data_IF_253328839213
#
_entry.id   IF_253328839213
#
_cell.length_a   1.000
_cell.length_b   1.000
_cell.length_c   1.000
_cell.angle_alpha   90.00
_cell.angle_beta   90.00
_cell.angle_gamma   90.00
#
_symmetry.space_group_name_H-M   'P 1'
#
loop_
_entity.id
_entity.type
_entity.pdbx_description
1 polymer ?
#
# COMPACT_ATOMS: atom_id res chain seq x y z
N UNK A 1 7.09 4.33 -14.09
CA UNK A 1 8.26 3.42 -13.42
C UNK A 1 7.28 1.62 -13.45
N UNK A 2 7.13 0.81 -14.32
CA UNK A 2 6.34 -0.39 -14.42
C UNK A 2 6.31 -1.09 -13.04
N UNK A 3 5.84 -1.06 -12.11
CA UNK A 3 6.03 -2.09 -11.22
C UNK A 3 5.10 -3.03 -11.75
N UNK A 4 6.06 -4.32 -11.87
CA UNK A 4 5.66 -5.39 -12.08
C UNK A 4 5.32 -6.02 -10.99
N UNK A 5 3.50 -6.34 -10.91
CA UNK A 5 2.99 -7.11 -9.97
C UNK A 5 3.23 -8.33 -9.78
N UNK A 6 4.34 -8.88 -8.86
CA UNK A 6 4.49 -10.41 -8.60
C UNK A 6 4.01 -10.51 -7.30
N UNK A 7 2.58 -11.21 -7.98
CA UNK A 7 1.54 -11.97 -6.59
C UNK A 7 2.47 -13.02 -5.75
N UNK A 8 3.47 -12.75 -5.29
CA UNK A 8 4.15 -13.86 -4.46
C UNK A 8 3.21 -13.36 -2.73
N UNK A 9 2.43 -14.40 -3.01
CA UNK A 9 1.97 -14.84 -1.53
C UNK A 9 3.09 -15.41 -0.70
N UNK A 10 3.45 -13.67 -0.02
CA UNK A 10 3.83 -13.92 1.08
C UNK A 10 3.16 -13.91 2.19
N UNK A 11 3.09 -15.18 3.14
CA UNK A 11 2.35 -14.96 4.89
C UNK A 11 2.21 -13.80 5.19
N UNK A 12 1.29 -13.31 5.26
CA UNK A 12 1.06 -12.08 6.46
C UNK A 12 0.72 -12.84 7.60
N UNK A 13 1.88 -12.92 7.96
CA UNK A 13 1.96 -13.06 10.21
C UNK A 13 1.50 -11.48 10.28
N UNK A 14 -0.07 -11.27 10.65
CA UNK A 14 -0.10 -10.46 11.74
C UNK A 14 0.67 -10.61 12.67
N UNK A 15 1.66 -9.62 12.74
CA UNK A 15 2.52 -9.43 14.05
C UNK A 15 1.09 -9.13 15.30
N UNK A 16 0.48 -9.77 15.83
CA UNK A 16 -0.30 -9.88 16.92
C UNK A 16 0.58 -9.43 17.84
N UNK A 17 0.94 -8.14 18.23
CA UNK A 17 1.71 -7.54 19.27
C UNK A 17 3.26 -7.97 19.07
N UNK A 18 4.28 -6.53 19.25
CA UNK A 18 5.19 -7.31 19.66
C UNK A 18 6.19 -7.00 18.86
N UNK A 19 6.31 -5.90 18.07
CA UNK A 19 7.11 -5.23 17.23
C UNK A 19 7.39 -3.86 18.61
N UNK A 20 8.84 -4.40 18.84
CA UNK A 20 9.51 -3.10 19.77
C UNK A 20 9.01 -1.80 19.65
N UNK A 21 8.19 -1.53 19.80
CA UNK A 21 7.21 -0.15 19.96
C UNK A 21 5.81 -0.31 20.96
N UNK A 22 4.78 1.35 20.92
CA UNK A 22 4.09 1.05 21.39
C UNK A 22 3.13 0.05 21.45
N UNK A 23 2.21 -0.67 21.77
CA UNK A 23 1.25 -1.18 22.01
C UNK A 23 -0.01 -1.11 21.07
N UNK A 24 -0.25 -1.90 20.01
CA UNK A 24 -1.33 -1.30 19.22
C UNK A 24 -2.74 -1.20 19.93
N UNK A 25 -3.19 0.07 19.62
CA UNK A 25 -4.21 0.72 20.09
C UNK A 25 -5.71 -0.44 19.30
N UNK A 26 -6.61 -0.46 20.11
CA UNK A 26 -7.89 -1.53 20.11
C UNK A 26 -8.52 -1.36 18.80
N UNK A 27 -8.46 0.21 17.99
CA UNK A 27 -8.85 0.40 16.93
C UNK A 27 -7.70 -0.07 16.07
N UNK A 28 -6.81 -0.31 15.99
CA UNK A 28 -5.81 -0.53 15.12
C UNK A 28 -5.84 -2.35 15.03
N UNK A 29 -5.85 -2.56 15.54
CA UNK A 29 -6.22 -4.29 15.94
C UNK A 29 -7.73 -4.48 15.24
N UNK A 30 -9.40 -3.95 15.76
CA UNK A 30 -9.61 -4.05 14.76
C UNK A 30 -10.07 -3.67 13.15
N UNK A 31 -8.97 -2.54 12.91
CA UNK A 31 -9.07 -2.09 11.18
C UNK A 31 -7.91 -3.55 11.12
N UNK A 32 -6.71 -3.83 11.34
CA UNK A 32 -6.31 -4.88 10.85
C UNK A 32 -7.07 -6.56 10.64
N UNK A 33 -8.18 -6.71 11.72
CA UNK A 33 -9.11 -7.66 11.36
C UNK A 33 -9.94 -7.74 10.38
N UNK A 34 -10.35 -5.96 10.17
CA UNK A 34 -11.48 -6.07 8.99
C UNK A 34 -10.30 -5.78 7.59
N UNK A 35 -9.29 -5.87 7.25
CA UNK A 35 -8.44 -5.62 6.34
C UNK A 35 -8.27 -7.42 5.43
N UNK A 36 -8.10 -7.80 6.81
CA UNK A 36 -7.72 -9.66 6.60
C UNK A 36 -9.04 -9.70 6.70
N UNK A 37 -10.45 -9.69 7.10
CA UNK A 37 -11.83 -10.20 6.58
C UNK A 37 -12.18 -9.65 5.08
N UNK A 38 -11.65 -8.33 4.81
CA UNK A 38 -12.02 -8.02 3.51
C UNK A 38 -11.16 -8.55 2.01
N UNK A 39 -10.04 -9.50 2.78
CA UNK A 39 -8.99 -10.08 1.75
C UNK A 39 -9.96 -11.13 1.93
N UNK A 40 -10.09 -12.13 2.77
CA UNK A 40 -10.39 -13.82 3.04
C UNK A 40 -11.96 -13.35 1.98
N UNK A 41 -12.73 -12.62 2.72
CA UNK A 41 -14.35 -12.17 1.61
C UNK A 41 -14.37 -12.09 0.43
N UNK A 42 -13.43 -11.68 -0.62
CA UNK A 42 -13.18 -11.82 -1.71
C UNK A 42 -13.49 -13.13 -2.56
N UNK A 43 -13.42 -14.42 -1.97
CA UNK A 43 -14.44 -15.34 -2.15
C UNK A 43 -15.51 -16.46 -1.59
N UNK A 44 -15.48 -15.78 -0.28
CA UNK A 44 -16.95 -16.72 0.24
C UNK A 44 -17.89 -14.94 1.08
N UNK A 45 -18.62 -15.34 0.93
CA UNK A 45 -19.64 -13.63 1.62
C UNK A 45 -19.45 -13.82 3.21
N UNK A 46 -19.30 -15.38 4.02
CA UNK A 46 -19.26 -15.05 5.20
C UNK A 46 -18.06 -16.18 5.62
N UNK A 47 -17.04 -15.95 6.47
CA UNK A 47 -16.15 -16.40 7.01
C UNK A 47 -15.98 -17.44 8.50
N UNK A 48 -15.53 -18.19 8.72
CA UNK A 48 -15.59 -19.26 10.04
C UNK A 48 -14.69 -18.47 10.85
N UNK A 49 -15.37 -18.52 11.97
CA UNK A 49 -14.27 -18.03 13.24
C UNK A 49 -13.09 -18.44 13.34
N UNK A 50 -12.91 -19.85 13.52
CA UNK A 50 -11.56 -20.85 13.34
C UNK A 50 -10.46 -20.52 12.23
N UNK A 51 -11.42 -20.31 10.49
CA UNK A 51 -10.81 -19.92 9.77
C UNK A 51 -10.14 -18.75 9.91
N UNK A 52 -10.28 -17.75 9.94
CA UNK A 52 -10.02 -16.54 10.98
C UNK A 52 -9.08 -16.24 11.88
N UNK A 53 -9.26 -16.69 12.76
CA UNK A 53 -8.43 -17.13 13.92
C UNK A 53 -7.08 -17.68 13.56
N UNK A 54 -6.73 -19.23 12.63
CA UNK A 54 -5.64 -19.73 11.89
C UNK A 54 -4.91 -18.70 10.91
N UNK A 55 -5.57 -17.61 10.59
CA UNK A 55 -5.18 -16.74 9.68
C UNK A 55 -4.37 -15.96 10.51
N UNK A 56 -5.26 -14.79 11.67
CA UNK A 56 -4.50 -13.94 12.01
C UNK A 56 -3.32 -14.53 13.65
N UNK A 57 -3.71 -15.59 13.12
CA UNK A 57 -2.73 -16.42 14.46
C UNK A 57 -3.09 -16.02 16.13
N UNK A 58 -4.62 -15.74 16.37
CA UNK A 58 -5.11 -15.07 17.62
C UNK A 58 -5.85 -16.03 17.62
N UNK A 59 -6.07 -16.11 19.45
CA UNK A 59 -7.18 -17.25 19.66
C UNK A 59 -8.40 -16.62 19.65
N UNK A 60 -9.46 -17.91 18.95
CA UNK A 60 -10.77 -17.93 18.57
C UNK A 60 -11.53 -16.95 20.05
N UNK A 61 -11.18 -16.80 21.21
CA UNK A 61 -11.90 -16.48 22.36
C UNK A 61 -11.17 -14.75 22.31
N UNK A 62 -10.31 -14.03 22.04
CA UNK A 62 -9.98 -12.98 21.82
C UNK A 62 -10.26 -12.56 20.13
N UNK A 63 -10.23 -13.03 19.01
CA UNK A 63 -10.91 -12.91 18.05
C UNK A 63 -12.59 -12.58 18.63
N UNK A 64 -13.10 -13.10 18.94
CA UNK A 64 -14.40 -13.31 19.32
C UNK A 64 -14.74 -11.95 20.15
N UNK A 65 -13.92 -11.91 21.13
CA UNK A 65 -13.92 -10.75 21.98
C UNK A 65 -14.17 -8.65 20.58
N UNK A 66 -12.92 -9.40 20.02
CA UNK A 66 -13.29 -8.09 18.86
C UNK A 66 -14.22 -7.88 17.69
N UNK A 67 -14.88 -8.87 17.21
CA UNK A 67 -15.97 -9.37 16.36
C UNK A 67 -17.01 -8.73 16.99
N UNK A 68 -17.27 -9.08 18.45
CA UNK A 68 -18.37 -7.95 19.20
C UNK A 68 -18.41 -6.48 19.14
N UNK A 69 -17.08 -6.50 19.39
CA UNK A 69 -17.04 -5.01 19.12
C UNK A 69 -17.25 -3.97 17.93
N UNK A 70 -16.70 -4.74 16.78
CA UNK A 70 -17.26 -4.67 15.40
C UNK A 70 -18.32 -4.64 14.75
N UNK A 71 -18.89 -5.62 15.16
CA UNK A 71 -20.52 -5.74 15.33
C UNK A 71 -21.46 -4.46 16.05
N UNK A 72 -20.93 -4.10 17.42
CA UNK A 72 -21.46 -3.09 17.74
C UNK A 72 -21.42 -1.55 16.69
N UNK A 73 -20.30 -1.33 16.26
CA UNK A 73 -19.52 -0.55 15.61
C UNK A 73 -20.28 -1.19 14.22
N UNK A 74 -20.95 -1.84 13.76
CA UNK A 74 -21.79 -1.71 12.73
C UNK A 74 -20.72 -2.52 10.96
N UNK A 75 -19.63 -3.10 11.62
CA UNK A 75 -18.75 -3.54 10.78
C UNK A 75 -18.77 -4.74 10.20
N UNK A 76 -19.43 -5.76 11.27
CA UNK A 76 -20.03 -7.20 10.99
C UNK A 76 -21.11 -7.61 11.26
N UNK A 77 -21.68 -8.82 10.97
CA UNK A 77 -22.63 -9.48 11.25
C UNK A 77 -22.24 -10.63 11.75
N UNK A 78 -22.85 -11.35 12.89
CA UNK A 78 -22.51 -12.72 13.33
C UNK A 78 -23.41 -13.91 13.62
N UNK A 79 -23.26 -14.92 13.22
CA UNK A 79 -24.58 -16.10 13.28
C UNK A 79 -24.92 -15.99 14.39
N UNK A 80 -25.77 -16.53 14.79
CA UNK A 80 -26.63 -16.79 16.17
C UNK A 80 -25.77 -17.27 17.35
N UNK A 81 -25.07 -18.35 16.50
CA UNK A 81 -23.56 -19.48 17.32
C UNK A 81 -22.55 -18.50 17.80
N UNK A 82 -22.60 -17.27 17.35
CA UNK A 82 -21.00 -16.73 16.43
C UNK A 82 -20.22 -17.33 16.48
N UNK A 83 -20.34 -18.78 15.27
CA UNK A 83 -19.10 -19.23 14.42
C UNK A 83 -19.24 -18.94 12.92
N UNK A 84 -19.72 -17.91 12.44
CA UNK A 84 -19.21 -17.09 11.37
C UNK A 84 -19.41 -15.93 11.54
N UNK A 85 -18.73 -14.59 10.96
CA UNK A 85 -18.98 -14.15 10.25
C UNK A 85 -18.88 -13.21 8.55
N UNK A 86 -19.95 -12.35 8.67
CA UNK A 86 -19.88 -11.84 7.43
C UNK A 86 -19.60 -10.19 7.76
N UNK A 87 -19.16 -9.80 6.63
CA UNK A 87 -18.91 -8.10 6.38
C UNK A 87 -20.50 -7.24 6.15
N UNK A 88 -20.54 -6.09 6.85
CA UNK A 88 -21.32 -5.32 6.10
C UNK A 88 -20.68 -4.62 5.12
N UNK A 89 -21.87 -3.23 4.81
CA UNK A 89 -21.31 -2.88 3.28
C UNK A 89 -20.46 -1.66 4.26
N UNK A 90 -20.71 -1.15 5.09
CA UNK A 90 -19.85 -0.61 6.25
C UNK A 90 -18.42 -1.12 6.38
N UNK A 91 -18.59 -2.47 7.15
CA UNK A 91 -17.10 -3.27 7.35
C UNK A 91 -16.51 -3.64 5.30
N UNK A 92 -17.28 -3.58 4.54
CA UNK A 92 -16.46 -3.67 3.19
C UNK A 92 -15.59 -2.42 2.84
N UNK A 93 -16.52 -1.31 2.89
CA UNK A 93 -15.71 0.25 2.91
C UNK A 93 -14.46 0.15 4.07
N UNK A 94 -14.90 0.13 5.13
CA UNK A 94 -13.81 0.32 5.94
C UNK A 94 -12.60 -0.39 6.20
N UNK A 95 -12.58 -1.88 5.28
CA UNK A 95 -11.70 -2.43 5.47
C UNK A 95 -10.57 -2.44 4.22
N UNK A 96 -11.06 -1.98 2.87
CA UNK A 96 -10.89 -1.68 1.64
C UNK A 96 -9.92 -0.39 1.69
N UNK A 97 -10.35 0.80 2.83
CA UNK A 97 -9.85 1.91 3.08
C UNK A 97 -8.69 1.66 3.74
N UNK A 98 -8.89 0.65 4.81
CA UNK A 98 -7.25 0.13 5.38
C UNK A 98 -6.04 -0.44 4.57
N UNK A 99 -6.74 -1.16 3.79
CA UNK A 99 -5.76 -1.90 2.86
C UNK A 99 -5.29 -0.97 1.77
N UNK A 100 -5.97 -0.45 1.47
CA UNK A 100 -5.26 0.76 0.22
C UNK A 100 -4.53 1.41 0.68
N UNK A 101 -4.32 2.16 2.49
CA UNK A 101 -3.78 2.43 2.90
C UNK A 101 -2.25 2.42 3.55
N UNK A 102 -2.48 1.05 3.38
CA UNK A 102 -1.40 0.01 3.81
C UNK A 102 -0.46 0.17 2.77
N UNK A 103 -1.41 -0.41 0.95
CA UNK A 103 -0.67 -0.76 0.30
C UNK A 103 0.47 0.77 -0.30
N UNK A 104 -0.72 1.80 -0.62
CA UNK A 104 0.16 3.17 -0.44
C UNK A 104 1.22 3.46 0.38
N UNK A 105 1.30 3.66 1.40
CA UNK A 105 2.51 3.60 2.31
C UNK A 105 3.86 2.51 2.08
N UNK A 106 3.16 1.35 1.62
CA UNK A 106 4.42 0.33 1.20
C UNK A 106 4.96 0.66 0.24
N UNK A 107 4.28 1.13 -0.97
CA UNK A 107 4.74 1.51 -2.06
C UNK A 107 5.55 2.83 -2.28
N UNK A 108 5.04 3.74 -1.30
CA UNK A 108 6.19 4.77 -1.04
C UNK A 108 7.00 4.58 -0.17
N UNK A 109 7.41 3.79 0.78
CA UNK A 109 8.55 3.29 1.20
C UNK A 109 9.43 2.61 0.29
N UNK A 110 9.25 1.61 -0.66
CA UNK A 110 10.07 1.66 -1.23
C UNK A 110 10.07 1.58 -2.59
N UNK A 111 9.59 3.03 -2.87
CA UNK A 111 10.33 4.15 -3.67
C UNK A 111 11.24 4.55 -2.71
N UNK A 112 11.21 5.46 -2.01
CA UNK A 112 12.51 6.05 -1.28
C UNK A 112 13.28 5.35 -0.86
N UNK A 113 13.39 3.67 -1.16
CA UNK A 113 14.19 2.58 -1.34
C UNK A 113 14.44 1.53 0.36
N UNK A 114 13.24 1.84 0.74
CA UNK A 114 13.32 0.72 1.97
C UNK A 114 12.80 -0.53 1.25
N UNK A 115 13.80 -1.93 2.04
CA UNK A 115 12.96 -2.91 1.48
C UNK A 115 12.02 -3.60 1.48
N UNK A 116 11.02 -4.62 0.45
CA UNK A 116 10.06 -4.38 0.55
C UNK A 116 9.48 -5.42 1.84
N UNK A 117 10.09 -6.11 2.64
CA UNK A 117 9.95 -6.43 3.73
C UNK A 117 9.34 -5.59 4.78
N UNK A 118 10.33 -4.65 4.94
CA UNK A 118 10.53 -4.39 5.77
C UNK A 118 9.19 -2.65 5.76
N UNK A 119 9.20 -2.14 4.58
CA UNK A 119 8.34 -1.18 3.83
C UNK A 119 6.73 -1.95 4.33
N UNK A 120 6.38 -3.22 4.03
CA UNK A 120 5.04 -3.89 4.40
C UNK A 120 4.92 -3.84 6.14
N UNK A 121 5.69 -3.69 6.70
CA UNK A 121 5.78 -3.65 8.32
C UNK A 121 5.47 -2.42 8.90
N UNK A 122 6.45 -1.66 8.33
CA UNK A 122 6.15 0.66 8.33
C UNK A 122 5.15 0.64 8.56
N UNK A 123 4.28 0.20 6.84
CA UNK A 123 3.20 0.83 6.37
C UNK A 123 2.30 0.65 7.45
N UNK A 124 2.01 -0.77 7.96
CA UNK A 124 1.25 -1.51 8.90
C UNK A 124 1.13 -0.51 9.89
N UNK A 125 2.19 -0.17 10.58
CA UNK A 125 2.13 0.96 11.71
C UNK A 125 1.69 2.40 11.23
N UNK A 126 2.25 2.48 9.98
CA UNK A 126 2.05 4.32 9.43
C UNK A 126 0.57 4.15 9.47
N UNK A 127 -0.53 3.25 8.83
CA UNK A 127 -1.40 3.46 8.07
C UNK A 127 -2.50 3.90 9.01
N UNK A 128 -2.36 3.31 10.52
CA UNK A 128 -3.16 3.60 11.75
C UNK A 128 -2.82 5.23 12.54
N UNK A 129 -2.01 5.40 12.53
CA UNK A 129 -1.07 7.03 13.27
C UNK A 129 -1.05 8.04 12.25
N UNK A 130 -0.96 8.30 10.84
CA UNK A 130 -1.03 9.46 10.17
C UNK A 130 -2.00 9.80 10.10
N UNK A 131 -2.02 11.29 10.13
CA UNK A 131 -3.61 11.79 9.45
C UNK A 131 -4.08 11.70 7.91
N UNK A 132 -5.32 12.14 7.39
CA UNK A 132 -5.84 11.81 6.29
C UNK A 132 -4.71 12.50 5.44
N UNK A 133 -4.58 14.09 5.70
CA UNK A 133 -3.71 14.83 5.15
C UNK A 133 -2.31 14.38 4.44
N UNK A 134 -2.12 13.29 5.37
CA UNK A 134 -0.25 13.18 5.04
C UNK A 134 -0.33 11.86 4.14
N UNK A 135 -2.07 10.71 4.12
CA UNK A 135 -2.63 9.86 3.18
C UNK A 135 -2.50 10.43 2.17
N UNK A 136 -3.23 11.81 1.57
CA UNK A 136 -4.00 12.49 0.68
C UNK A 136 -2.56 12.43 -0.40
N UNK A 137 -1.09 13.20 0.51
CA UNK A 137 -0.28 13.55 0.09
C UNK A 137 0.88 12.59 -0.58
N UNK A 138 0.98 11.19 0.04
CA UNK A 138 1.57 10.26 -0.38
C UNK A 138 0.54 9.54 -1.33
N UNK A 139 -0.53 9.46 -1.12
CA UNK A 139 -1.15 9.12 -2.54
C UNK A 139 -0.90 9.73 -3.58
N UNK A 140 -0.95 11.16 -3.44
CA UNK A 140 -0.73 12.36 -4.77
C UNK A 140 0.68 11.73 -5.11
N UNK A 141 1.55 11.63 -4.05
CA UNK A 141 2.81 11.31 -4.68
C UNK A 141 3.15 10.13 -5.19
N UNK A 142 2.28 9.11 -4.91
CA UNK A 142 2.60 7.60 -5.19
C UNK A 142 1.68 7.78 -6.87
N UNK A 143 0.70 8.27 -6.89
CA UNK A 143 -0.04 7.96 -8.03
C UNK A 143 0.71 9.15 -9.05
N UNK A 144 0.62 10.30 -9.18
CA UNK A 144 0.91 11.34 -10.07
C UNK A 144 2.09 11.86 -9.67
N UNK A 145 3.15 11.38 -8.84
CA UNK A 145 4.14 12.31 -9.20
C UNK A 145 4.72 13.72 -9.22
N UNK A 146 3.43 13.81 -8.58
CA UNK A 146 3.71 15.73 -9.29
C UNK A 146 4.70 16.54 -8.20
N UNK A 147 5.17 15.62 -7.04
CA UNK A 147 6.58 15.95 -6.42
C UNK A 147 7.89 15.31 -7.33
N UNK A 148 7.76 14.61 -8.29
CA UNK A 148 8.39 13.92 -9.36
C UNK A 148 8.25 15.28 -10.40
N UNK A 149 7.49 16.14 -10.52
CA UNK A 149 7.44 16.54 -11.65
C UNK A 149 8.09 18.10 -11.01
N UNK A 150 7.94 18.31 -9.62
CA UNK A 150 8.50 19.85 -9.12
C UNK A 150 10.31 19.47 -9.07
N UNK A 151 10.46 18.14 -8.65
CA UNK A 151 11.99 18.14 -8.31
C UNK A 151 12.57 17.96 -10.31
N UNK A 152 12.08 17.73 -11.14
CA UNK A 152 12.63 17.88 -12.52
C UNK A 152 12.67 18.74 -13.04
N UNK A 153 11.77 19.47 -12.69
CA UNK A 153 11.68 21.00 -13.89
C UNK A 153 12.78 22.17 -12.94
N UNK A 154 12.86 21.89 -11.54
CA UNK A 154 13.69 22.94 -10.97
C UNK A 154 14.82 22.65 -10.52
N UNK A 155 15.24 21.27 -10.82
CA UNK A 155 16.46 20.50 -9.97
C UNK A 155 17.37 19.70 -11.21
N UNK A 156 18.55 19.92 -11.00
CA UNK A 156 19.33 19.88 -11.72
C UNK A 156 19.98 18.08 -10.60
N UNK A 157 19.73 17.31 -11.26
CA UNK A 157 20.57 15.68 -10.64
C UNK A 157 21.39 15.34 -10.23
N UNK A 158 22.28 16.16 -10.32
CA UNK A 158 23.89 16.69 -10.43
C UNK A 158 23.86 17.21 -8.91
N UNK A 159 22.77 17.53 -8.24
CA UNK A 159 22.77 17.37 -6.63
C UNK A 159 22.69 15.81 -6.07
N UNK A 160 22.31 15.14 -6.17
CA UNK A 160 21.58 14.06 -5.99
C UNK A 160 22.17 12.77 -6.03
N UNK A 161 22.74 12.83 -7.19
CA UNK A 161 23.68 11.42 -8.04
C UNK A 161 25.14 11.84 -7.93
N UNK A 162 25.98 11.08 -8.01
CA UNK A 162 27.35 11.47 -7.89
C UNK A 162 27.72 11.49 -9.69
N UNK A 163 28.69 12.40 -10.21
CA UNK A 163 28.96 12.11 -11.74
C UNK A 163 28.91 10.80 -12.18
N UNK A 164 28.11 10.56 -13.23
CA UNK A 164 27.90 9.27 -13.88
C UNK A 164 26.93 8.56 -14.91
N UNK A 165 26.98 7.37 -15.06
CA UNK A 165 25.97 6.94 -15.78
C UNK A 165 24.92 6.25 -15.39
N UNK A 166 23.32 6.31 -15.35
CA UNK A 166 22.29 5.17 -14.81
C UNK A 166 21.71 5.26 -15.84
N UNK A 167 20.82 3.72 -15.23
CA UNK A 167 19.79 3.55 -16.80
C UNK A 167 18.66 3.64 -15.09
N UNK A 168 17.19 4.12 -15.83
CA UNK A 168 16.35 4.29 -14.87
C UNK A 168 15.23 3.34 -16.45
N UNK A 169 13.84 2.64 -15.91
CA UNK A 169 12.80 1.90 -16.49
C UNK A 169 12.03 3.85 -16.86
N UNK A 170 11.43 3.87 -18.25
CA UNK A 170 10.75 4.98 -18.11
C UNK A 170 9.12 4.32 -19.04
N UNK A 171 8.53 5.07 -18.27
CA UNK A 171 6.60 4.84 -18.57
C UNK A 171 6.27 6.65 -19.13
N UNK A 172 5.54 6.53 -20.68
CA UNK A 172 4.84 8.03 -20.81
C UNK A 172 3.72 7.59 -21.04
N UNK A 173 3.30 8.57 -20.23
CA UNK A 173 1.16 8.21 -19.67
C UNK A 173 0.34 9.90 -20.30
N UNK A 174 -0.64 9.54 -20.63
CA UNK A 174 -1.19 11.09 -20.49
C UNK A 174 -1.70 11.22 -19.16
N UNK A 175 -1.63 12.47 -19.63
CA UNK A 175 -2.12 13.71 -17.76
C UNK A 175 -3.25 13.23 -18.09
N UNK A 176 -3.92 12.40 -17.19
CA UNK A 176 -5.28 12.34 -16.79
C UNK A 176 -5.48 13.13 -15.79
N UNK A 177 -6.52 13.30 -15.25
CA UNK A 177 -7.02 13.92 -13.96
C UNK A 177 -7.49 12.25 -13.20
N UNK A 178 -7.84 11.09 -13.89
CA UNK A 178 -8.19 9.85 -13.65
C UNK A 178 -7.48 8.69 -13.74
N UNK A 179 -7.10 8.01 -12.64
CA UNK A 179 -6.30 6.86 -12.14
C UNK A 179 -7.48 5.12 -12.86
N UNK A 180 -6.29 4.71 -13.08
CA UNK A 180 -5.04 4.94 -13.31
C UNK A 180 -4.83 5.53 -14.80
N UNK A 181 -3.58 6.05 -15.04
CA UNK A 181 -2.93 7.02 -15.85
C UNK A 181 -3.11 5.74 -16.90
N UNK A 182 -3.91 6.08 -18.42
CA UNK A 182 -3.51 5.51 -20.22
C UNK A 182 -1.85 5.27 -19.87
N UNK A 183 -1.34 4.59 -20.42
CA UNK A 183 0.14 4.28 -21.10
C UNK A 183 -0.51 5.00 -22.64
N UNK A 184 0.52 5.74 -22.78
CA UNK A 184 0.58 6.58 -23.97
C UNK A 184 1.35 5.40 -25.84
N UNK A 185 -0.12 4.86 -25.63
CA UNK A 185 0.73 4.00 -26.88
C UNK A 185 1.57 4.24 -28.17
N UNK A 186 1.58 5.03 -29.00
CA UNK A 186 2.59 6.13 -29.53
C UNK A 186 3.72 6.20 -29.56
N UNK A 187 4.32 6.15 -28.25
CA UNK A 187 5.34 6.03 -27.78
C UNK A 187 6.27 4.74 -27.62
N UNK A 188 5.36 3.59 -28.06
CA UNK A 188 5.99 2.43 -27.61
C UNK A 188 7.15 2.03 -28.12
N UNK A 189 7.22 2.57 -29.50
CA UNK A 189 8.64 2.62 -30.19
C UNK A 189 9.84 3.11 -29.31
N UNK A 190 9.71 4.17 -28.07
CA UNK A 190 11.01 4.52 -27.61
C UNK A 190 11.38 3.43 -26.67
N UNK A 191 12.81 3.21 -26.22
CA UNK A 191 13.19 2.28 -25.50
C UNK A 191 12.74 2.67 -24.09
N UNK A 192 12.04 2.14 -23.46
CA UNK A 192 12.03 1.96 -21.95
C UNK A 192 12.71 2.23 -20.88
N UNK A 193 14.40 1.91 -21.66
CA UNK A 193 15.12 2.62 -21.12
C UNK A 193 15.86 4.18 -21.20
N UNK A 194 15.54 5.00 -20.06
CA UNK A 194 16.48 6.12 -20.38
C UNK A 194 17.85 6.58 -19.81
N UNK A 195 18.58 6.91 -20.20
CA UNK A 195 20.27 7.05 -19.42
C UNK A 195 19.89 8.44 -19.19
N UNK A 196 20.20 8.46 -17.36
CA UNK A 196 20.72 9.72 -16.96
C UNK A 196 21.81 10.12 -17.00
N UNK A 197 22.70 11.36 -17.36
CA UNK A 197 24.23 11.06 -17.78
C UNK A 197 24.23 12.24 -16.25
N UNK A 198 25.34 12.35 -15.18
CA UNK A 198 25.86 13.20 -14.17
C UNK A 198 27.01 13.94 -14.27
N UNK A 199 26.96 15.07 -14.64
CA UNK A 199 28.43 15.56 -14.24
C UNK A 199 28.79 16.79 -13.07
N UNK A 200 29.62 17.12 -12.50
CA UNK A 200 30.24 17.71 -11.69
C UNK A 200 28.83 19.05 -11.04
N UNK A 201 28.21 19.41 -12.40
CA UNK A 201 27.04 21.23 -12.48
C UNK A 201 25.96 20.57 -13.14
N UNK A 202 26.02 20.06 -13.99
CA UNK A 202 25.07 19.42 -14.90
C UNK A 202 24.43 18.04 -14.77
N UNK A 203 23.13 17.82 -15.13
CA UNK A 203 22.36 16.04 -15.30
C UNK A 203 21.10 16.38 -16.68
N UNK A 204 21.61 15.57 -17.23
CA UNK A 204 20.60 15.25 -19.00
C UNK A 204 20.35 13.69 -18.97
N UNK A 205 18.32 13.65 -19.38
CA UNK A 205 18.55 12.68 -20.00
C UNK A 205 18.95 12.47 -21.64
N UNK A 206 19.15 10.83 -21.82
CA UNK A 206 19.12 10.35 -22.95
C UNK A 206 18.05 9.88 -23.40
N UNK A 207 17.41 9.72 -24.34
CA UNK A 207 16.09 8.66 -24.68
C UNK A 207 16.72 8.21 -26.21
N UNK A 208 17.19 6.53 -26.21
CA UNK A 208 16.68 5.64 -27.62
C UNK A 208 15.29 6.22 -28.44
N UNK A 209 15.52 6.21 -29.60
CA UNK A 209 13.78 5.97 -30.47
C UNK A 209 14.59 4.67 -31.27
#
# INVERSE_FOLDING_TARGET
>A
MMAVYNSGRGERVVSAGIGVGMPSSRREIEEDILEELCHMAQRRSCLGVGDISEVLKISEKELSYYLRQMKRHGYVELSPEETSVCLTELGRITGAECGYRHEIFAQFLQFVGVGSETAREDACRMEHIVSEETVRQVCNFVNYGETFERVLRYTDLSYRYAPGDYVFLMGIYYMEKTYPRRFAREFHDFSQNIRLHVEEEKSWFELEI
#
